data_IF_028929031512
#
_entry.id   IF_028929031512
#
_cell.length_a   1.000
_cell.length_b   1.000
_cell.length_c   1.000
_cell.angle_alpha   90.00
_cell.angle_beta   90.00
_cell.angle_gamma   90.00
#
_symmetry.space_group_name_H-M   'P 1'
#
loop_
_entity.id
_entity.type
_entity.pdbx_description
1 polymer ?
#
# COMPACT_ATOMS: atom_id res chain seq x y z
N UNK A 1 -18.72 -35.44 1.94
CA UNK A 1 -18.26 -34.36 2.74
C UNK A 1 -18.59 -32.92 2.70
N UNK A 2 -19.76 -32.51 3.14
CA UNK A 2 -20.92 -31.27 3.36
C UNK A 2 -19.69 -29.98 3.29
N UNK A 3 -20.02 -29.06 2.14
CA UNK A 3 -19.09 -27.69 2.16
C UNK A 3 -19.92 -27.12 3.02
N UNK A 4 -18.98 -26.12 4.37
CA UNK A 4 -20.10 -25.47 5.01
C UNK A 4 -20.44 -23.77 4.29
N UNK A 5 -21.97 -23.83 4.39
CA UNK A 5 -22.87 -22.85 4.19
C UNK A 5 -22.01 -21.61 4.18
N UNK A 6 -22.09 -21.01 2.93
CA UNK A 6 -21.42 -19.42 2.87
C UNK A 6 -22.87 -18.98 3.49
N UNK A 7 -22.77 -18.66 4.86
CA UNK A 7 -23.78 -17.68 5.38
C UNK A 7 -23.08 -16.03 4.89
N UNK A 8 -24.21 -15.65 3.92
CA UNK A 8 -24.41 -14.48 3.49
C UNK A 8 -25.63 -13.77 4.45
N UNK A 9 -24.93 -12.99 5.09
CA UNK A 9 -25.34 -11.63 6.38
C UNK A 9 -26.21 -10.75 5.72
N UNK A 10 -27.57 -10.70 4.97
CA UNK A 10 -28.52 -9.75 4.95
C UNK A 10 -28.88 -9.00 6.28
N UNK A 11 -28.01 -8.45 6.90
CA UNK A 11 -28.38 -7.27 8.11
C UNK A 11 -29.79 -6.11 6.56
N UNK A 12 -30.59 -5.76 7.56
CA UNK A 12 -31.11 -4.36 6.54
C UNK A 12 -30.12 -3.24 7.04
N UNK A 13 -30.29 -2.48 6.29
CA UNK A 13 -29.44 -1.51 5.72
C UNK A 13 -29.60 -0.43 7.20
N UNK A 14 -30.29 -0.47 7.86
CA UNK A 14 -30.74 0.29 9.24
C UNK A 14 -30.23 -0.15 10.77
N UNK A 15 -30.06 -1.70 10.48
CA UNK A 15 -29.71 -2.56 11.77
C UNK A 15 -27.89 -2.07 11.38
N UNK A 16 -27.43 -2.33 10.15
CA UNK A 16 -26.15 -1.89 10.44
C UNK A 16 -25.45 -0.49 10.17
N UNK A 17 -26.67 -0.04 9.64
CA UNK A 17 -26.44 1.83 10.14
C UNK A 17 -26.18 1.43 11.74
N UNK A 18 -27.29 1.48 12.82
CA UNK A 18 -27.24 0.93 14.13
C UNK A 18 -25.98 0.65 14.55
N UNK A 19 -25.59 -0.74 13.98
CA UNK A 19 -24.10 -1.32 14.82
C UNK A 19 -22.86 -0.38 14.35
N UNK A 20 -22.90 0.21 13.37
CA UNK A 20 -22.08 0.84 13.00
C UNK A 20 -21.79 1.89 13.98
N UNK A 21 -22.64 2.75 14.33
CA UNK A 21 -22.73 3.67 15.45
C UNK A 21 -22.72 3.24 16.61
N UNK A 22 -22.87 2.33 16.79
CA UNK A 22 -22.90 1.70 18.51
C UNK A 22 -21.70 1.29 18.79
N UNK A 23 -20.25 1.42 17.95
CA UNK A 23 -19.22 0.67 17.58
C UNK A 23 -18.18 2.20 17.99
N UNK A 24 -18.91 3.02 17.11
CA UNK A 24 -18.26 4.74 17.11
C UNK A 24 -18.56 5.47 18.46
N UNK A 25 -19.63 4.80 18.92
CA UNK A 25 -20.13 5.43 20.65
C UNK A 25 -19.16 5.17 21.28
N UNK A 26 -18.78 3.86 21.46
CA UNK A 26 -17.91 3.39 22.37
C UNK A 26 -16.51 3.86 22.67
N UNK A 27 -15.76 4.51 21.59
CA UNK A 27 -14.82 5.30 21.29
C UNK A 27 -15.36 7.09 21.97
N UNK A 28 -16.35 7.31 21.31
CA UNK A 28 -16.41 8.80 21.42
C UNK A 28 -17.59 9.19 22.73
N UNK A 29 -17.83 8.14 23.06
CA UNK A 29 -18.97 8.58 24.18
C UNK A 29 -19.85 9.45 23.89
N UNK A 30 -20.03 9.94 22.22
CA UNK A 30 -21.03 11.29 22.46
C UNK A 30 -21.35 10.67 20.51
N UNK A 31 -23.15 10.90 20.32
CA UNK A 31 -23.17 11.32 18.99
C UNK A 31 -22.28 11.98 17.86
N UNK A 32 -21.20 11.68 17.36
CA UNK A 32 -20.47 12.22 16.35
C UNK A 32 -21.24 12.07 15.20
N UNK A 33 -22.44 11.70 14.57
CA UNK A 33 -22.52 11.62 13.47
C UNK A 33 -22.79 12.53 12.33
N UNK A 34 -21.88 12.53 11.99
CA UNK A 34 -21.66 13.50 10.62
C UNK A 34 -23.25 13.19 9.54
N UNK A 35 -24.02 14.07 8.92
CA UNK A 35 -24.65 13.35 8.57
C UNK A 35 -25.05 15.00 7.01
N UNK A 36 -24.39 13.95 6.02
CA UNK A 36 -25.08 15.18 4.53
C UNK A 36 -26.36 15.75 4.58
N UNK A 37 -25.95 16.77 4.25
CA UNK A 37 -27.63 17.68 3.90
C UNK A 37 -28.62 17.01 3.01
N UNK A 38 -29.49 16.40 3.23
CA UNK A 38 -30.71 15.49 2.19
C UNK A 38 -30.22 14.12 2.55
N UNK A 39 -29.12 13.44 2.99
CA UNK A 39 -28.56 12.23 2.80
C UNK A 39 -29.85 11.48 4.14
N UNK A 40 -29.97 10.31 3.30
CA UNK A 40 -31.21 9.16 4.31
C UNK A 40 -30.72 8.31 5.07
N UNK A 41 -28.83 8.73 5.33
CA UNK A 41 -28.23 7.85 6.13
C UNK A 41 -26.72 8.23 6.85
N UNK A 42 -26.41 8.24 7.41
CA UNK A 42 -25.11 9.03 8.50
C UNK A 42 -23.69 8.60 7.41
N UNK A 43 -23.15 9.88 7.19
CA UNK A 43 -21.77 9.37 6.49
C UNK A 43 -20.91 8.46 6.95
N UNK A 44 -21.04 7.70 7.90
CA UNK A 44 -20.42 6.55 8.36
C UNK A 44 -21.55 4.93 7.03
N UNK A 45 -22.36 5.37 7.24
CA UNK A 45 -22.90 4.25 6.72
C UNK A 45 -22.59 4.41 5.00
N UNK A 46 -22.45 5.49 4.39
CA UNK A 46 -21.91 5.88 3.23
C UNK A 46 -20.70 5.07 3.16
N UNK A 47 -20.00 5.46 3.78
CA UNK A 47 -18.53 5.16 4.00
C UNK A 47 -18.72 3.84 3.56
N UNK A 48 -18.89 3.08 4.41
CA UNK A 48 -18.77 1.80 5.25
C UNK A 48 -19.43 1.05 3.63
N UNK A 49 -20.84 1.36 2.84
CA UNK A 49 -21.00 0.95 1.58
C UNK A 49 -20.09 1.13 0.56
N UNK A 50 -19.52 2.27 0.23
CA UNK A 50 -18.47 2.55 -0.22
C UNK A 50 -17.34 1.88 -0.46
N UNK A 51 -16.90 1.29 0.71
CA UNK A 51 -15.86 0.14 1.13
C UNK A 51 -16.02 -0.76 0.90
N UNK A 52 -17.37 -1.87 1.00
CA UNK A 52 -17.87 -2.79 -0.16
C UNK A 52 -17.79 -2.77 -0.88
N UNK A 53 -18.39 -1.71 -1.92
CA UNK A 53 -18.62 -1.86 -2.88
C UNK A 53 -17.19 -0.76 -3.92
N UNK A 54 -16.92 -0.39 -3.80
CA UNK A 54 -16.06 0.26 -4.68
C UNK A 54 -14.51 -0.29 -4.27
N UNK A 55 -14.10 0.65 -2.43
CA UNK A 55 -12.57 0.38 -2.60
C UNK A 55 -11.85 -1.15 -2.40
N UNK A 56 -12.86 -1.96 -1.82
CA UNK A 56 -12.71 -3.45 -2.13
C UNK A 56 -12.65 -4.08 -3.47
N UNK A 57 -12.91 -3.13 -4.24
CA UNK A 57 -12.92 -4.12 -6.00
C UNK A 57 -12.09 -3.68 -6.07
N UNK A 58 -10.70 -2.62 -5.70
CA UNK A 58 -9.40 -2.68 -6.16
C UNK A 58 -8.74 -3.48 -6.09
N UNK A 59 -8.94 -4.95 -5.02
CA UNK A 59 -7.98 -5.69 -4.60
C UNK A 59 -8.42 -6.97 -5.22
N UNK A 60 -6.85 -7.03 -6.22
CA UNK A 60 -7.09 -8.08 -7.27
C UNK A 60 -7.13 -9.40 -6.83
N UNK A 61 -6.99 -9.68 -6.15
CA UNK A 61 -6.90 -11.38 -5.67
C UNK A 61 -8.44 -11.35 -5.00
N UNK A 62 -9.11 -12.49 -5.66
CA UNK A 62 -10.24 -12.74 -4.96
C UNK A 62 -10.22 -13.14 -3.53
N UNK A 63 -9.01 -14.10 -2.99
CA UNK A 63 -9.64 -14.64 -1.90
C UNK A 63 -9.25 -13.38 -0.71
N UNK A 64 -8.24 -12.56 -0.70
CA UNK A 64 -8.47 -11.33 -0.24
C UNK A 64 -9.57 -10.67 0.02
N UNK A 65 -10.09 -10.11 -1.30
CA UNK A 65 -11.47 -9.48 -1.25
C UNK A 65 -12.83 -9.88 -0.44
N UNK A 66 -12.49 -11.31 -0.78
CA UNK A 66 -13.89 -12.40 0.10
C UNK A 66 -13.53 -11.68 1.63
N UNK A 67 -12.27 -12.36 1.92
CA UNK A 67 -12.19 -12.14 3.63
C UNK A 67 -12.55 -10.47 3.93
N UNK A 68 -11.95 -9.41 3.16
CA UNK A 68 -12.45 -8.22 3.47
C UNK A 68 -13.57 -7.51 3.30
N UNK A 69 -14.41 -8.44 2.71
CA UNK A 69 -15.93 -8.44 2.69
C UNK A 69 -16.83 -9.30 3.64
N UNK A 70 -16.32 -10.34 3.99
CA UNK A 70 -16.51 -10.94 4.66
C UNK A 70 -16.12 -11.25 6.47
N UNK A 71 -15.34 -11.53 6.99
CA UNK A 71 -14.91 -11.70 8.28
C UNK A 71 -14.04 -10.66 8.48
N UNK A 72 -13.40 -9.84 8.15
CA UNK A 72 -12.62 -8.69 8.33
C UNK A 72 -13.79 -7.66 8.83
N UNK A 73 -15.24 -7.70 8.35
CA UNK A 73 -15.83 -6.93 8.33
C UNK A 73 -16.84 -7.07 9.88
N UNK A 74 -16.94 -8.93 10.64
CA UNK A 74 -17.35 -9.33 11.51
C UNK A 74 -16.56 -8.77 12.54
N UNK A 75 -15.33 -8.80 12.33
CA UNK A 75 -14.26 -8.47 13.57
C UNK A 75 -14.39 -6.87 13.31
N UNK A 76 -14.23 -6.08 12.60
CA UNK A 76 -14.70 -4.44 12.86
C UNK A 76 -15.80 -4.10 13.58
N UNK A 77 -16.78 -4.68 14.01
CA UNK A 77 -17.69 -4.58 14.63
C UNK A 77 -17.79 -4.80 16.31
N UNK A 78 -16.49 -5.33 16.85
CA UNK A 78 -15.52 -5.48 18.21
C UNK A 78 -14.07 -4.88 17.97
N UNK A 79 -14.11 -4.08 17.07
CA UNK A 79 -12.76 -3.66 16.94
C UNK A 79 -12.72 -2.21 16.40
N UNK A 80 -13.06 -0.82 17.16
CA UNK A 80 -12.87 0.60 16.77
C UNK A 80 -12.12 1.31 15.82
N UNK A 81 -11.07 1.01 16.07
CA UNK A 81 -10.05 1.51 14.73
C UNK A 81 -9.85 0.53 13.93
N UNK A 82 -10.47 -0.53 13.62
CA UNK A 82 -10.80 -1.00 12.29
C UNK A 82 -11.81 -0.75 11.54
N UNK A 83 -12.87 -0.32 12.35
CA UNK A 83 -14.21 0.16 11.89
C UNK A 83 -13.94 1.31 11.49
N UNK A 84 -13.17 2.15 11.85
CA UNK A 84 -12.85 3.78 11.95
C UNK A 84 -11.94 3.61 10.85
N UNK A 85 -10.66 2.64 10.41
CA UNK A 85 -10.27 2.66 9.23
C UNK A 85 -11.05 2.51 7.87
N UNK A 86 -11.85 1.45 8.26
CA UNK A 86 -13.03 0.55 6.78
C UNK A 86 -14.04 2.12 6.25
N UNK A 87 -13.47 3.14 7.60
CA UNK A 87 -14.89 4.29 7.23
C UNK A 87 -13.79 5.10 6.91
N UNK A 88 -12.67 5.33 6.95
CA UNK A 88 -11.52 6.61 6.57
C UNK A 88 -11.28 5.53 4.85
N UNK A 89 -11.13 4.74 4.65
CA UNK A 89 -11.31 4.22 3.46
C UNK A 89 -11.81 4.34 2.58
N UNK A 90 -13.02 4.14 2.87
CA UNK A 90 -14.33 4.40 2.18
C UNK A 90 -14.30 6.10 1.48
N UNK A 91 -14.36 6.42 2.80
CA UNK A 91 -14.92 7.85 2.29
C UNK A 91 -13.66 8.88 1.43
N UNK A 92 -12.12 8.09 2.01
CA UNK A 92 -11.16 8.81 1.02
C UNK A 92 -11.41 7.71 -0.50
N UNK A 93 -11.92 6.96 -0.55
CA UNK A 93 -12.17 6.74 -1.98
C UNK A 93 -13.26 7.62 -2.49
N UNK A 94 -14.47 7.82 -2.13
CA UNK A 94 -15.62 8.49 -2.48
C UNK A 94 -14.67 9.92 -2.69
N UNK A 95 -13.79 10.66 -1.59
CA UNK A 95 -13.52 12.06 -2.12
C UNK A 95 -12.63 12.11 -3.29
N UNK A 96 -11.49 10.98 -3.85
CA UNK A 96 -10.93 10.57 -5.15
C UNK A 96 -11.69 11.04 -6.25
N UNK A 97 -12.82 9.82 -6.13
CA UNK A 97 -13.64 9.53 -7.33
C UNK A 97 -14.78 10.86 -7.26
N UNK A 98 -14.99 11.48 -6.39
CA UNK A 98 -15.93 12.58 -6.61
C UNK A 98 -15.32 13.71 -5.61
N UNK A 99 -14.20 14.62 -5.77
CA UNK A 99 -13.77 15.42 -5.08
C UNK A 99 -14.71 16.43 -5.01
N UNK A 100 -14.33 17.37 -3.84
CA UNK A 100 -15.16 18.76 -4.10
C UNK A 100 -16.24 18.86 -2.66
N UNK A 101 -16.59 18.01 -2.12
CA UNK A 101 -18.02 17.77 -0.44
C UNK A 101 -16.79 17.78 0.23
N UNK A 102 -17.36 19.15 0.96
CA UNK A 102 -16.64 19.69 2.36
C UNK A 102 -16.99 18.43 3.38
N UNK A 103 -18.30 17.85 3.16
CA UNK A 103 -18.47 16.89 4.48
C UNK A 103 -17.85 15.96 4.36
N UNK A 104 -17.63 15.38 3.02
CA UNK A 104 -16.60 13.65 3.10
C UNK A 104 -15.47 14.00 3.42
N UNK A 105 -14.52 15.50 3.11
CA UNK A 105 -13.65 16.25 3.30
C UNK A 105 -13.11 15.66 5.04
N UNK A 106 -13.88 16.75 5.61
CA UNK A 106 -14.19 16.72 7.00
C UNK A 106 -13.78 15.38 7.68
N UNK A 107 -15.07 14.38 7.21
CA UNK A 107 -15.27 12.91 7.62
C UNK A 107 -14.06 12.20 7.18
N UNK A 108 -13.28 12.71 6.06
CA UNK A 108 -12.11 11.91 6.35
C UNK A 108 -10.96 12.06 6.84
N UNK A 109 -10.68 13.07 7.30
CA UNK A 109 -9.72 13.82 8.15
C UNK A 109 -10.44 12.96 9.54
N UNK A 110 -11.54 13.32 10.42
CA UNK A 110 -12.19 12.73 11.52
C UNK A 110 -11.79 11.42 11.39
N UNK A 111 -11.98 10.23 10.35
CA UNK A 111 -12.22 8.85 10.92
C UNK A 111 -10.70 8.69 10.44
N UNK A 112 -9.72 9.47 9.96
CA UNK A 112 -8.58 8.82 10.08
C UNK A 112 -7.98 9.17 11.20
N UNK A 113 -8.18 10.21 11.67
CA UNK A 113 -7.51 10.65 13.08
C UNK A 113 -7.82 9.91 13.81
N UNK A 114 -8.94 9.06 14.61
CA UNK A 114 -9.48 8.45 15.14
C UNK A 114 -9.05 7.12 14.72
N UNK A 115 -8.87 6.63 13.07
CA UNK A 115 -8.02 5.40 13.29
C UNK A 115 -6.82 5.48 13.63
N UNK A 116 -5.84 6.24 13.12
CA UNK A 116 -4.67 6.12 13.78
C UNK A 116 -4.39 6.34 15.41
N UNK A 117 -5.46 7.19 16.16
CA UNK A 117 -4.94 7.63 17.89
C UNK A 117 -5.50 6.01 18.07
N UNK A 118 -6.84 5.26 18.03
CA UNK A 118 -6.75 4.00 17.93
C UNK A 118 -5.95 2.80 17.98
N UNK A 119 -5.43 2.60 16.87
CA UNK A 119 -4.47 2.09 16.25
C UNK A 119 -3.15 1.96 16.44
N UNK A 120 -2.71 3.12 17.39
CA UNK A 120 -1.62 3.83 17.63
C UNK A 120 -1.42 2.75 19.31
N UNK A 121 -2.54 3.04 19.66
CA UNK A 121 -2.77 2.81 21.64
C UNK A 121 -3.08 1.02 21.09
N UNK A 122 -3.55 0.47 20.72
CA UNK A 122 -3.66 -0.94 19.92
C UNK A 122 -2.50 -1.98 20.16
N UNK A 123 -2.18 -0.74 18.88
CA UNK A 123 -0.09 -1.23 18.75
C UNK A 123 1.00 -1.59 19.92
N UNK A 124 0.66 -0.62 21.27
CA UNK A 124 1.13 -0.38 22.17
C UNK A 124 1.16 -1.84 23.57
N UNK A 125 0.48 -2.44 23.01
CA UNK A 125 -0.34 -3.71 23.88
C UNK A 125 0.53 -4.93 23.08
N UNK A 126 0.40 -5.92 23.48
CA UNK A 126 0.89 -7.14 22.63
C UNK A 126 -0.15 -7.80 21.56
N UNK A 127 0.61 -8.30 20.66
CA UNK A 127 -0.18 -9.40 19.76
C UNK A 127 -0.95 -10.64 20.22
N UNK A 128 -1.91 -10.75 20.19
CA UNK A 128 -2.64 -11.74 20.89
C UNK A 128 -4.07 -12.45 20.02
N UNK A 129 -4.25 -13.63 20.23
CA UNK A 129 -5.12 -14.31 19.27
C UNK A 129 -6.35 -13.43 19.03
N UNK A 130 -6.76 -12.40 20.11
CA UNK A 130 -8.25 -11.78 19.89
C UNK A 130 -8.23 -10.52 19.14
N UNK A 131 -6.90 -10.04 19.29
CA UNK A 131 -6.65 -8.75 18.29
C UNK A 131 -5.94 -8.45 16.97
N UNK A 132 -5.33 -10.35 16.80
CA UNK A 132 -4.53 -10.16 15.67
C UNK A 132 -4.93 -9.83 14.42
N UNK A 133 -6.40 -10.62 14.29
CA UNK A 133 -6.67 -10.05 12.85
C UNK A 133 -7.55 -8.56 12.65
N UNK A 134 -7.67 -7.81 13.64
CA UNK A 134 -8.02 -6.73 13.75
C UNK A 134 -6.81 -5.67 13.63
N UNK A 135 -5.38 -6.05 14.12
CA UNK A 135 -4.39 -5.36 14.08
C UNK A 135 -3.68 -5.57 12.74
N UNK A 136 -3.75 -6.74 11.95
CA UNK A 136 -3.44 -6.92 10.59
C UNK A 136 -3.84 -6.19 9.56
N UNK A 137 -5.46 -6.36 9.54
CA UNK A 137 -6.55 -5.68 9.25
C UNK A 137 -6.20 -4.32 9.05
N UNK A 138 -6.21 -3.33 9.81
CA UNK A 138 -6.02 -2.23 10.03
C UNK A 138 -5.01 -2.14 9.39
N UNK A 139 -3.55 -2.49 9.91
CA UNK A 139 -2.15 -2.50 8.58
C UNK A 139 -1.91 -2.08 7.74
N UNK A 140 -3.03 -3.28 7.09
CA UNK A 140 -3.25 -3.14 5.48
C UNK A 140 -3.41 -1.78 4.66
N UNK A 141 -4.44 -1.18 5.48
CA UNK A 141 -5.07 0.09 4.80
C UNK A 141 -4.61 1.16 5.63
N UNK A 142 -3.56 1.58 6.87
CA UNK A 142 -2.76 2.30 6.88
C UNK A 142 -1.82 2.79 6.01
N UNK A 143 -1.36 2.24 5.22
CA UNK A 143 -0.37 2.38 4.32
C UNK A 143 -0.78 3.35 3.45
N UNK A 144 -2.31 3.74 3.24
CA UNK A 144 -3.38 4.07 2.04
C UNK A 144 -3.14 5.90 2.56
N UNK A 145 -3.19 5.98 3.50
CA UNK A 145 -3.03 7.62 4.02
C UNK A 145 -1.44 8.14 3.30
N UNK A 146 -0.93 7.40 3.87
CA UNK A 146 0.43 7.68 3.19
C UNK A 146 0.71 7.97 1.75
N UNK A 147 0.03 7.39 0.75
CA UNK A 147 0.11 7.61 -0.69
C UNK A 147 -0.92 8.36 -1.24
N UNK A 148 -1.39 8.97 -0.26
CA UNK A 148 -2.60 10.04 -0.62
C UNK A 148 -2.63 11.33 -0.35
N UNK A 149 -1.30 11.94 0.06
CA UNK A 149 -1.10 13.17 0.59
C UNK A 149 -1.77 14.72 -0.76
N UNK A 150 -2.34 15.48 0.28
CA UNK A 150 -2.48 16.58 -0.62
C UNK A 150 -1.09 17.65 -0.81
N UNK A 151 -0.98 18.03 -1.80
CA UNK A 151 -0.24 18.94 -2.21
C UNK A 151 1.27 18.49 -2.60
N UNK A 152 1.62 17.47 -2.14
CA UNK A 152 3.13 17.22 -2.38
C UNK A 152 3.59 18.02 -3.03
N UNK A 153 5.22 18.02 -3.35
CA UNK A 153 5.77 18.54 -4.54
C UNK A 153 6.87 17.53 -4.31
N UNK A 154 7.64 17.62 -5.50
CA UNK A 154 9.19 17.26 -5.58
C UNK A 154 10.21 17.51 -4.23
N UNK A 155 9.94 18.57 -3.73
CA UNK A 155 10.82 19.03 -2.73
C UNK A 155 10.68 18.80 -1.72
N UNK A 156 9.47 17.94 -1.11
CA UNK A 156 9.13 17.78 0.47
C UNK A 156 9.46 16.17 0.10
N UNK A 157 9.82 15.58 -0.65
CA UNK A 157 11.13 13.85 -1.40
C UNK A 157 11.55 13.75 -0.02
N UNK A 158 12.32 12.71 0.53
CA UNK A 158 13.40 12.14 1.55
C UNK A 158 14.65 12.41 0.85
N UNK A 159 14.76 12.49 -0.65
CA UNK A 159 15.55 12.39 -1.43
C UNK A 159 16.21 14.24 -1.77
N UNK A 160 15.02 15.01 -2.10
CA UNK A 160 15.57 16.25 -1.68
C UNK A 160 15.13 16.79 -0.67
N UNK A 161 15.02 16.19 0.51
CA UNK A 161 14.38 17.13 1.90
C UNK A 161 15.77 16.38 3.16
N UNK A 162 15.96 17.02 3.79
CA UNK A 162 16.52 16.51 5.01
C UNK A 162 15.65 16.46 5.87
N UNK A 163 13.96 16.54 5.83
CA UNK A 163 12.92 16.89 7.07
C UNK A 163 13.38 15.13 7.53
N UNK A 164 13.21 14.87 9.18
CA UNK A 164 13.17 13.60 9.24
C UNK A 164 12.64 12.05 9.19
N UNK A 165 10.96 13.03 8.60
CA UNK A 165 9.85 12.16 8.82
C UNK A 165 9.26 12.00 7.30
N UNK A 166 10.45 12.86 6.12
CA UNK A 166 9.83 12.74 4.86
C UNK A 166 9.90 11.09 4.43
N UNK A 167 10.54 10.42 4.74
CA UNK A 167 10.19 8.82 4.32
C UNK A 167 9.60 8.12 5.33
N UNK A 168 8.98 8.34 5.97
CA UNK A 168 7.89 7.48 6.79
C UNK A 168 6.69 6.96 6.12
N UNK A 169 6.49 7.64 5.23
CA UNK A 169 5.55 6.94 4.32
C UNK A 169 6.21 5.58 3.46
N UNK A 170 7.45 5.68 3.68
CA UNK A 170 7.83 3.54 2.60
C UNK A 170 8.50 3.05 4.10
N UNK A 171 8.49 3.50 5.29
CA UNK A 171 8.11 2.90 6.86
C UNK A 171 7.55 1.84 7.18
N UNK A 172 6.15 3.26 7.12
CA UNK A 172 4.83 2.81 6.69
C UNK A 172 4.15 1.43 6.01
N UNK A 173 4.94 1.43 5.20
CA UNK A 173 4.76 -0.21 4.15
C UNK A 173 5.27 -1.70 4.40
N UNK A 174 5.95 -1.00 5.37
CA UNK A 174 6.83 -2.71 5.60
C UNK A 174 6.01 -2.70 7.29
N UNK A 175 5.32 -2.45 7.60
CA UNK A 175 4.56 -2.52 8.85
C UNK A 175 3.71 -3.66 9.31
N UNK A 176 3.01 -3.93 7.90
CA UNK A 176 2.47 -5.13 7.91
C UNK A 176 3.57 -6.47 8.56
N UNK A 177 4.80 -6.23 7.72
CA UNK A 177 5.56 -7.62 7.79
C UNK A 177 5.94 -7.64 9.31
N UNK A 178 6.20 -6.76 9.82
CA UNK A 178 6.61 -6.37 11.42
C UNK A 178 5.33 -6.92 12.15
N UNK A 179 4.24 -7.50 11.71
CA UNK A 179 2.97 -7.60 13.31
C UNK A 179 3.07 -9.07 12.17
N UNK A 180 2.84 -9.19 10.92
CA UNK A 180 3.13 -10.94 11.17
C UNK A 180 4.25 -11.52 11.47
N UNK A 181 5.12 -11.27 11.93
CA UNK A 181 6.22 -11.66 12.57
C UNK A 181 6.07 -11.74 13.75
N UNK A 182 5.34 -10.73 14.55
CA UNK A 182 4.76 -10.99 15.41
C UNK A 182 3.47 -12.00 15.91
N UNK A 183 2.99 -11.95 14.61
CA UNK A 183 1.84 -12.39 15.09
C UNK A 183 1.77 -14.23 14.69
N UNK A 184 3.30 -14.90 14.47
CA UNK A 184 3.44 -15.69 13.95
C UNK A 184 3.06 -16.88 14.19
N UNK A 185 2.72 -17.08 16.19
CA UNK A 185 1.87 -18.10 16.59
C UNK A 185 0.56 -18.56 16.35
N UNK A 186 -0.34 -17.11 15.99
CA UNK A 186 -1.83 -16.73 15.69
C UNK A 186 -2.33 -16.64 14.38
N UNK A 187 -1.46 -17.12 13.13
CA UNK A 187 -1.45 -16.92 11.75
C UNK A 187 -2.38 -18.18 11.21
N UNK A 188 -2.08 -19.28 11.94
CA UNK A 188 -2.82 -20.23 11.48
C UNK A 188 -4.38 -20.58 11.78
N UNK A 189 -4.75 -19.26 12.75
CA UNK A 189 -6.05 -19.41 13.17
C UNK A 189 -6.79 -17.86 12.68
N UNK A 190 -5.91 -17.84 12.24
CA UNK A 190 -6.24 -15.54 11.68
C UNK A 190 -7.02 -16.05 10.67
N UNK A 191 -7.89 -15.05 10.77
CA UNK A 191 -9.11 -14.55 9.10
C UNK A 191 -7.91 -14.71 7.76
N UNK A 192 -6.68 -14.25 8.08
CA UNK A 192 -5.90 -13.83 6.93
C UNK A 192 -4.89 -15.17 6.58
N UNK A 193 -4.88 -15.81 7.45
CA UNK A 193 -3.55 -16.82 7.37
C UNK A 193 -3.72 -18.20 6.35
N UNK A 194 -4.74 -18.50 5.66
CA UNK A 194 -4.45 -19.51 4.20
C UNK A 194 -4.13 -18.59 3.33
N UNK A 195 -5.15 -16.99 3.21
CA UNK A 195 -4.53 -16.53 2.34
C UNK A 195 -3.57 -15.91 1.68
N UNK A 196 -2.72 -15.64 3.29
CA UNK A 196 -1.40 -15.29 2.94
C UNK A 196 -0.66 -16.76 2.71
N UNK A 197 -0.96 -17.36 3.14
CA UNK A 197 -0.10 -18.58 3.23
C UNK A 197 -0.24 -18.66 1.28
N UNK A 198 -1.17 -18.51 0.51
CA UNK A 198 -1.47 -18.95 -0.96
C UNK A 198 -0.93 -17.77 -1.52
N UNK A 199 -1.01 -16.76 -1.08
CA UNK A 199 -0.65 -15.26 -1.87
C UNK A 199 1.45 -15.44 -1.80
N UNK A 200 1.36 -15.72 -0.63
CA UNK A 200 3.15 -16.01 -0.55
C UNK A 200 3.56 -16.97 -1.79
N UNK A 201 2.54 -18.62 -1.32
CA UNK A 201 3.26 -19.79 -2.41
C UNK A 201 3.14 -18.84 -3.80
N UNK A 202 1.93 -18.34 -4.52
CA UNK A 202 2.35 -17.66 -5.83
C UNK A 202 3.04 -17.04 -6.14
N UNK A 203 3.53 -16.14 -5.58
CA UNK A 203 4.93 -15.10 -5.10
C UNK A 203 5.91 -15.72 -5.61
N UNK A 204 6.56 -16.63 -4.59
CA UNK A 204 7.31 -17.74 -4.56
C UNK A 204 7.62 -18.46 -5.90
N UNK A 205 6.60 -19.11 -6.61
CA UNK A 205 6.27 -19.57 -7.26
C UNK A 205 6.72 -18.76 -8.90
N UNK A 206 5.93 -17.60 -8.63
CA UNK A 206 5.97 -16.45 -9.75
C UNK A 206 7.77 -16.03 -9.75
N UNK A 207 8.22 -15.38 -8.51
CA UNK A 207 9.74 -15.19 -8.95
C UNK A 207 10.95 -15.93 -9.46
N UNK A 208 10.33 -17.83 -9.01
CA UNK A 208 11.51 -18.85 -9.33
C UNK A 208 11.21 -18.93 -10.63
N UNK A 209 10.55 -18.32 -11.17
CA UNK A 209 9.98 -18.35 -12.85
C UNK A 209 10.88 -17.76 -13.44
N UNK A 210 10.68 -16.41 -13.00
CA UNK A 210 11.48 -15.68 -13.96
C UNK A 210 12.77 -15.12 -13.42
N UNK A 211 13.15 -15.13 -12.20
CA UNK A 211 14.43 -15.11 -11.50
C UNK A 211 14.98 -16.10 -10.81
N UNK A 212 14.88 -17.43 -11.22
CA UNK A 212 15.52 -18.71 -10.41
C UNK A 212 16.33 -18.63 -9.23
N UNK A 213 17.59 -17.57 -9.63
CA UNK A 213 19.28 -17.93 -8.88
C UNK A 213 19.83 -17.07 -9.12
N UNK A 214 20.35 -16.14 -8.51
CA UNK A 214 21.80 -15.03 -8.67
C UNK A 214 21.40 -13.84 -9.58
N UNK A 215 21.79 -13.60 -10.42
CA UNK A 215 21.53 -12.63 -11.39
C UNK A 215 21.12 -13.10 -12.86
N UNK A 216 20.75 -14.37 -12.93
CA UNK A 216 19.89 -15.09 -14.08
C UNK A 216 18.31 -14.43 -14.23
N UNK A 217 18.26 -13.98 -15.43
CA UNK A 217 16.91 -13.17 -15.85
C UNK A 217 16.90 -11.36 -15.27
N UNK A 218 17.84 -10.87 -14.13
CA UNK A 218 17.85 -9.92 -14.12
C UNK A 218 18.39 -8.85 -15.34
N UNK A 219 18.47 -7.35 -15.08
CA UNK A 219 18.42 -6.60 -16.30
C UNK A 219 20.20 -6.24 -15.85
N UNK A 220 21.26 -6.65 -16.89
CA UNK A 220 22.93 -6.46 -16.36
C UNK A 220 23.40 -5.64 -15.72
N UNK A 221 22.79 -4.31 -16.13
CA UNK A 221 23.43 -3.07 -15.62
C UNK A 221 22.52 -3.15 -14.00
N UNK A 222 21.43 -2.83 -13.90
CA UNK A 222 21.14 -3.00 -12.16
C UNK A 222 21.55 -4.17 -11.54
N UNK A 223 22.01 -5.24 -11.96
CA UNK A 223 22.36 -6.52 -11.29
C UNK A 223 24.03 -5.83 -10.87
N UNK A 224 24.38 -5.45 -11.58
CA UNK A 224 26.20 -4.86 -11.68
C UNK A 224 26.36 -3.55 -11.00
N UNK A 225 25.58 -2.60 -10.97
CA UNK A 225 25.28 -1.48 -10.36
C UNK A 225 25.34 -1.84 -8.84
N UNK A 226 24.15 -3.16 -8.57
CA UNK A 226 23.98 -3.57 -7.22
C UNK A 226 24.84 -4.60 -6.19
N UNK A 227 25.71 -4.74 -7.74
CA UNK A 227 26.84 -6.17 -6.68
C UNK A 227 26.40 -7.08 -7.18
N UNK A 228 25.61 -7.70 -7.87
CA UNK A 228 24.89 -9.08 -7.65
C UNK A 228 25.02 -10.13 -9.01
N UNK A 229 25.84 -11.05 -8.28
CA UNK A 229 26.44 -12.14 -9.45
C UNK A 229 26.26 -13.76 -9.14
N UNK A 230 26.17 -14.80 -10.14
CA UNK A 230 25.70 -16.01 -9.97
C UNK A 230 25.37 -16.72 -8.67
N UNK A 231 26.24 -16.04 -7.55
CA UNK A 231 26.19 -16.77 -6.19
C UNK A 231 25.18 -15.83 -5.30
N UNK A 232 24.47 -14.60 -5.69
CA UNK A 232 23.98 -13.79 -4.81
C UNK A 232 22.34 -14.48 -4.53
N UNK A 233 22.33 -13.92 -3.15
CA UNK A 233 21.43 -14.74 -2.98
C UNK A 233 20.55 -13.54 -1.96
N UNK A 234 19.51 -13.58 -0.98
CA UNK A 234 18.56 -12.63 -0.54
C UNK A 234 19.27 -12.26 0.88
N UNK A 235 19.95 -13.07 1.19
CA UNK A 235 20.85 -13.16 2.99
C UNK A 235 21.98 -12.50 2.35
N UNK A 236 23.06 -12.65 0.95
CA UNK A 236 24.38 -11.87 0.96
C UNK A 236 24.04 -10.53 0.25
N UNK A 237 22.75 -9.85 -0.52
CA UNK A 237 22.90 -8.80 -0.88
C UNK A 237 21.52 -8.20 -0.59
N UNK A 238 20.92 -6.91 0.18
CA UNK A 238 20.03 -6.47 0.09
C UNK A 238 19.31 -5.84 -1.02
N UNK A 239 19.91 -5.94 -1.90
CA UNK A 239 19.18 -5.19 -3.51
C UNK A 239 18.36 -6.67 -4.52
N UNK A 240 18.91 -7.73 -3.54
CA UNK A 240 18.52 -8.74 -4.33
C UNK A 240 16.91 -9.51 -4.34
N UNK A 241 16.43 -9.30 -3.53
CA UNK A 241 14.87 -9.41 -3.45
C UNK A 241 14.23 -8.11 -3.80
N UNK A 242 14.49 -6.86 -3.76
CA UNK A 242 13.78 -5.84 -4.17
C UNK A 242 13.64 -5.69 -5.79
N UNK A 243 15.38 -6.29 -6.34
CA UNK A 243 15.35 -6.24 -7.43
C UNK A 243 14.72 -7.25 -8.78
N UNK A 244 14.71 -8.24 -7.74
CA UNK A 244 14.00 -9.78 -7.94
C UNK A 244 12.70 -9.31 -8.45
N UNK A 245 11.82 -8.90 -7.36
CA UNK A 245 10.32 -8.24 -7.09
C UNK A 245 10.12 -7.15 -8.60
N UNK A 246 10.84 -6.14 -8.60
CA UNK A 246 10.63 -5.42 -9.42
C UNK A 246 10.67 -5.99 -11.10
N UNK A 247 11.86 -6.98 -11.42
CA UNK A 247 12.03 -7.75 -12.51
C UNK A 247 10.70 -8.38 -13.07
N UNK A 248 10.38 -9.12 -11.94
CA UNK A 248 8.83 -10.15 -12.29
C UNK A 248 8.07 -9.38 -12.65
N UNK A 249 7.83 -8.24 -11.68
CA UNK A 249 6.29 -7.68 -11.84
C UNK A 249 5.91 -6.43 -13.25
N UNK A 250 7.95 -6.67 -13.78
CA UNK A 250 7.68 -5.60 -14.87
C UNK A 250 7.51 -6.15 -16.08
N UNK A 251 7.07 -8.00 -16.39
CA UNK A 251 7.13 -8.60 -17.12
C UNK A 251 5.83 -9.18 -17.10
N UNK A 252 4.91 -8.47 -16.23
CA UNK A 252 3.20 -8.68 -16.50
C UNK A 252 2.89 -7.37 -17.72
N UNK A 253 1.70 -8.11 -18.02
CA UNK A 253 1.13 -7.29 -18.75
C UNK A 253 0.54 -6.39 -18.06
N UNK A 254 0.40 -5.09 -18.85
CA UNK A 254 -0.24 -4.02 -18.42
C UNK A 254 -2.44 -3.92 -18.08
N UNK A 255 -2.44 -4.67 -17.52
CA UNK A 255 -3.76 -4.62 -17.03
C UNK A 255 -4.34 -4.22 -15.63
N UNK A 256 -5.51 -4.06 -15.51
CA UNK A 256 -6.14 -3.79 -14.33
C UNK A 256 -5.68 -4.97 -12.95
N UNK A 257 -5.76 -6.00 -13.26
CA UNK A 257 -5.50 -6.85 -12.28
C UNK A 257 -4.03 -7.15 -11.96
N UNK A 258 -3.38 -6.72 -13.03
CA UNK A 258 -1.76 -7.40 -12.78
C UNK A 258 -1.51 -5.66 -11.84
N UNK A 259 -2.20 -4.64 -12.25
CA UNK A 259 -1.77 -3.01 -11.35
C UNK A 259 -1.80 -3.75 -9.97
N UNK A 260 -2.87 -4.40 -9.36
CA UNK A 260 -2.87 -4.45 -7.82
C UNK A 260 -1.41 -5.59 -7.14
N UNK A 261 -1.35 -6.18 -8.05
CA UNK A 261 0.20 -6.98 -7.53
C UNK A 261 1.12 -6.31 -7.80
N UNK A 262 1.22 -5.30 -8.85
CA UNK A 262 2.31 -4.19 -8.57
C UNK A 262 2.51 -3.60 -7.58
N UNK A 263 1.34 -2.84 -6.50
CA UNK A 263 1.56 -2.28 -5.39
C UNK A 263 2.12 -3.15 -4.45
N UNK A 264 2.00 -4.64 -4.49
CA UNK A 264 2.67 -5.20 -3.91
C UNK A 264 4.00 -4.62 -3.25
N UNK A 265 4.97 -4.73 -3.77
CA UNK A 265 6.42 -4.32 -3.90
C UNK A 265 6.57 -3.76 -2.85
N UNK A 266 5.59 -2.44 -2.21
CA UNK A 266 5.86 -1.75 -1.01
C UNK A 266 5.47 -2.19 0.22
N UNK A 267 4.70 -3.61 0.05
CA UNK A 267 5.05 -4.52 1.50
C UNK A 267 6.27 -5.54 1.50
N UNK A 268 7.29 -5.57 0.62
CA UNK A 268 8.20 -6.48 0.46
C UNK A 268 9.34 -5.54 0.90
N UNK A 269 8.90 -4.14 1.22
CA UNK A 269 10.77 -3.28 1.61
C UNK A 269 11.09 -3.88 2.90
N UNK A 270 12.43 -4.55 2.65
CA UNK A 270 13.23 -4.85 3.79
C UNK A 270 13.64 -3.91 4.12
N UNK A 271 14.29 -4.43 6.19
CA UNK A 271 14.50 -3.12 6.81
C UNK A 271 15.77 -2.64 6.06
N UNK A 272 16.79 -3.21 5.28
CA UNK A 272 18.17 -3.46 5.12
C UNK A 272 17.90 -2.38 3.88
N UNK A 273 17.04 -2.63 2.74
CA UNK A 273 16.48 -1.65 1.69
C UNK A 273 16.28 -0.58 2.04
N UNK A 274 15.55 -0.59 3.19
CA UNK A 274 14.69 0.90 3.78
C UNK A 274 16.09 1.67 4.17
N UNK A 275 17.49 0.73 4.89
CA UNK A 275 18.49 1.60 5.16
C UNK A 275 19.28 2.04 4.24
N UNK A 276 19.04 1.59 2.73
CA UNK A 276 19.81 1.97 1.56
C UNK A 276 18.87 3.31 1.22
N UNK A 277 17.95 3.26 0.96
CA UNK A 277 16.84 4.47 0.35
C UNK A 277 17.38 5.55 1.49
N UNK A 278 17.17 5.38 2.64
CA UNK A 278 17.32 6.44 4.02
C UNK A 278 18.81 7.01 3.31
N UNK A 279 19.92 6.40 3.19
CA UNK A 279 21.20 7.04 2.86
C UNK A 279 21.16 7.65 1.10
N UNK A 280 19.88 7.58 0.70
CA UNK A 280 19.78 8.24 -0.71
C UNK A 280 20.86 7.02 -1.65
N UNK A 281 21.08 5.77 -1.07
CA UNK A 281 21.89 4.72 -2.08
C UNK A 281 21.25 4.74 -3.56
N UNK A 282 22.41 5.41 -4.69
CA UNK A 282 22.04 5.58 -6.16
C UNK A 282 21.41 3.70 -6.57
N UNK A 283 22.27 2.98 -6.52
CA UNK A 283 21.45 1.55 -6.64
C UNK A 283 20.10 1.34 -5.80
N UNK A 284 19.82 1.66 -5.21
CA UNK A 284 18.21 1.41 -3.81
C UNK A 284 17.55 2.30 -4.91
N UNK A 285 17.72 3.79 -4.88
CA UNK A 285 17.12 5.26 -5.62
C UNK A 285 16.42 4.23 -6.52
N UNK A 286 17.54 3.72 -7.91
CA UNK A 286 17.40 3.17 -9.03
C UNK A 286 16.31 2.47 -8.94
N UNK A 287 15.88 1.05 -8.19
CA UNK A 287 15.23 0.33 -8.07
C UNK A 287 13.61 0.49 -7.75
N UNK A 288 14.03 1.69 -6.83
CA UNK A 288 12.41 2.43 -6.38
C UNK A 288 12.41 2.96 -7.48
N UNK A 289 12.66 3.89 -8.48
CA UNK A 289 12.66 4.84 -9.49
C UNK A 289 12.05 3.77 -10.38
N UNK A 290 12.34 2.91 -10.57
CA UNK A 290 12.10 2.32 -11.67
C UNK A 290 10.25 1.46 -11.58
N UNK A 291 10.32 0.65 -9.90
CA UNK A 291 9.24 -0.07 -9.87
C UNK A 291 8.21 1.38 -9.95
N UNK A 292 8.37 2.38 -9.40
CA UNK A 292 7.53 3.83 -9.42
C UNK A 292 7.25 4.54 -10.93
N UNK A 293 8.06 4.22 -11.83
CA UNK A 293 7.96 4.61 -13.48
C UNK A 293 7.17 2.95 -13.90
N UNK A 294 6.76 2.04 -13.14
CA UNK A 294 6.22 0.57 -14.07
C UNK A 294 4.64 1.51 -13.31
N UNK A 295 4.54 1.71 -11.68
CA UNK A 295 3.03 2.00 -11.39
C UNK A 295 2.68 3.65 -12.64
N UNK A 296 3.47 4.24 -12.90
CA UNK A 296 3.27 5.09 -13.56
C UNK A 296 2.21 4.85 -14.70
N UNK A 297 2.48 4.05 -15.41
CA UNK A 297 2.33 3.15 -16.61
C UNK A 297 1.01 2.27 -16.08
N UNK A 298 0.30 2.49 -15.01
CA UNK A 298 -0.61 1.39 -14.70
C UNK A 298 -1.18 2.70 -13.76
N UNK A 299 -1.29 4.16 -13.68
CA UNK A 299 -2.26 5.15 -13.12
C UNK A 299 -3.44 4.94 -13.53
N UNK A 300 -3.79 4.73 -14.79
CA UNK A 300 -5.40 4.58 -14.97
C UNK A 300 -6.12 3.68 -14.51
N UNK A 301 -5.50 2.38 -14.25
CA UNK A 301 -6.17 1.73 -12.81
C UNK A 301 -6.13 1.71 -11.50
N UNK A 302 -5.17 2.71 -11.14
CA UNK A 302 -4.80 2.88 -9.59
C UNK A 302 -5.08 4.20 -8.84
N UNK A 303 -5.95 5.09 -9.79
CA UNK A 303 -5.49 6.96 -9.84
C UNK A 303 -4.97 7.09 -8.38
N UNK A 304 -5.73 6.64 -6.83
CA UNK A 304 -5.45 6.87 -5.57
C UNK A 304 -4.41 7.20 -5.30
N UNK A 305 -3.44 6.08 -5.95
CA UNK A 305 -2.19 5.59 -5.11
C UNK A 305 -0.90 6.29 -5.98
N UNK A 306 -1.23 7.03 -7.28
CA UNK A 306 -0.81 7.50 -8.04
C UNK A 306 0.32 8.76 -7.90
N UNK A 307 -0.74 9.95 -7.34
CA UNK A 307 -0.05 11.33 -7.02
C UNK A 307 1.42 11.45 -5.99
N UNK A 308 1.25 10.92 -5.40
CA UNK A 308 2.55 10.58 -4.23
C UNK A 308 3.76 10.10 -5.37
N UNK A 309 3.40 8.83 -5.63
CA UNK A 309 4.76 8.03 -6.57
C UNK A 309 5.05 8.39 -7.64
N UNK A 310 4.09 9.70 -8.69
CA UNK A 310 4.99 10.58 -9.70
C UNK A 310 5.89 11.49 -8.89
N UNK A 311 5.28 11.90 -7.79
CA UNK A 311 6.17 13.37 -6.72
C UNK A 311 7.49 12.41 -6.72
N UNK A 312 7.44 11.57 -6.01
CA UNK A 312 8.77 10.88 -5.51
C UNK A 312 9.76 10.22 -6.34
N UNK A 313 9.04 9.59 -7.34
CA UNK A 313 9.79 9.34 -9.09
C UNK A 313 10.37 10.47 -9.35
N UNK A 314 9.86 11.68 -9.38
CA UNK A 314 10.08 12.82 -9.97
C UNK A 314 11.61 13.65 -9.11
N UNK A 315 11.22 13.06 -7.94
CA UNK A 315 12.50 13.67 -7.23
C UNK A 315 13.54 12.64 -7.09
N UNK A 316 13.39 11.49 -7.33
CA UNK A 316 14.59 10.50 -7.67
C UNK A 316 15.24 11.12 -8.89
N UNK A 317 14.31 10.99 -10.08
CA UNK A 317 15.28 11.19 -10.90
C UNK A 317 15.54 12.83 -11.27
N UNK A 318 15.35 13.79 -10.68
CA UNK A 318 16.28 15.15 -10.05
C UNK A 318 17.59 14.43 -9.35
N UNK A 319 16.95 13.97 -8.58
CA UNK A 319 18.47 13.14 -7.40
C UNK A 319 19.58 13.13 -8.34
N UNK A 320 19.26 12.27 -9.03
CA UNK A 320 20.24 10.82 -9.95
C UNK A 320 20.78 11.70 -11.13
N UNK A 321 20.20 12.83 -11.66
CA UNK A 321 20.32 13.43 -12.88
C UNK A 321 21.84 13.64 -13.58
N UNK A 322 22.64 13.78 -12.43
CA UNK A 322 23.78 14.68 -12.75
C UNK A 322 24.65 13.03 -11.99
N UNK A 323 24.23 11.89 -11.80
CA UNK A 323 25.15 10.43 -11.69
C UNK A 323 26.51 10.41 -12.27
N UNK A 324 27.96 10.37 -11.94
CA UNK A 324 28.69 10.10 -13.03
C UNK A 324 28.80 8.79 -13.48
N UNK A 325 27.74 7.48 -12.97
CA UNK A 325 27.55 6.63 -13.54
C UNK A 325 26.31 6.77 -14.85
N UNK A 326 27.64 6.19 -15.79
CA UNK A 326 26.46 6.01 -17.05
C UNK A 326 25.01 4.76 -17.06
N UNK A 327 25.82 4.28 -16.41
CA UNK A 327 24.52 3.01 -16.12
C UNK A 327 23.44 3.72 -15.50
N UNK A 328 23.58 4.49 -14.45
CA UNK A 328 22.26 5.04 -14.13
C UNK A 328 21.43 6.09 -14.67
N UNK A 329 22.18 7.02 -15.92
CA UNK A 329 21.76 8.06 -16.89
C UNK A 329 20.62 6.98 -17.71
N UNK A 330 21.33 5.76 -18.17
CA UNK A 330 20.29 5.07 -19.35
C UNK A 330 19.17 4.29 -18.44
N UNK A 331 18.97 3.84 -17.56
CA UNK A 331 18.23 3.26 -16.22
C UNK A 331 17.22 4.21 -15.97
N UNK A 332 17.68 5.51 -15.92
CA UNK A 332 16.74 6.76 -15.36
C UNK A 332 15.60 7.20 -16.74
N UNK A 333 15.96 6.64 -17.93
CA UNK A 333 15.18 7.26 -19.52
C UNK A 333 14.43 6.57 -18.93
N UNK A 334 13.88 5.19 -18.51
CA UNK A 334 11.85 4.72 -18.20
C UNK A 334 11.66 5.34 -17.58
N UNK A 335 12.18 5.36 -15.49
CA UNK A 335 10.89 6.05 -14.74
C UNK A 335 11.15 7.53 -15.05
N UNK A 336 11.97 8.16 -15.85
CA UNK A 336 11.98 9.78 -16.26
C UNK A 336 10.38 10.03 -16.85
N UNK A 337 10.63 9.15 -18.10
CA UNK A 337 9.81 9.22 -19.23
C UNK A 337 8.41 9.24 -18.32
N UNK A 338 8.32 7.86 -18.14
CA UNK A 338 7.32 7.35 -17.38
C UNK A 338 6.12 8.29 -16.39
N UNK A 339 7.36 8.83 -15.43
CA UNK A 339 6.10 10.08 -14.77
C UNK A 339 6.55 11.55 -15.13
N UNK A 340 6.80 11.95 -16.40
CA UNK A 340 6.65 12.61 -16.74
C UNK A 340 7.89 14.04 -16.45
N UNK A 341 8.88 13.45 -16.00
CA UNK A 341 9.86 14.31 -15.88
C UNK A 341 10.90 13.97 -17.34
N UNK A 342 11.34 15.77 -17.62
CA UNK A 342 11.90 15.93 -19.01
C UNK A 342 13.35 16.78 -18.29
N UNK A 343 14.27 15.51 -18.42
CA UNK A 343 15.63 16.18 -17.87
C UNK A 343 16.37 17.41 -18.98
N UNK A 344 17.13 18.38 -18.34
CA UNK A 344 17.28 19.39 -19.11
C UNK A 344 18.43 19.19 -20.13
N UNK A 345 18.53 18.17 -21.15
CA UNK A 345 19.18 17.94 -22.06
C UNK A 345 18.38 18.04 -23.23
N UNK A 346 17.59 18.32 -23.17
CA UNK A 346 16.96 17.95 -24.77
C UNK A 346 16.89 20.09 -25.01
N UNK A 347 17.41 20.75 -24.68
CA UNK A 347 17.54 21.95 -24.78
C UNK A 347 19.03 22.06 -25.49
N UNK A 348 19.82 21.38 -26.06
CA UNK A 348 21.00 21.66 -26.88
C UNK A 348 21.35 20.80 -28.14
N UNK A 349 19.95 20.85 -28.79
CA UNK A 349 19.75 20.61 -30.44
C UNK A 349 19.01 21.11 -30.90
N UNK A 350 19.22 22.58 -31.26
CA UNK A 350 18.45 23.24 -32.00
C UNK A 350 19.45 24.29 -32.84
#
# INVERSE_FOLDING_TARGET
>A
MQKPDSISFSFSLDDLATRIEEILKLDTGTNVSLVERNASHPVSMIAFQQFLTGATDTVANPSLRAVMRSDMIRVSFTSPYLMYTILAVGILHLNRISPGNKTWQLAETFFWQRAIKLYQAALTSNVTPQNVDSLLSTCMFMGLTALCPENIKPTDSWVLSDKPDAMNWLCLQSGLRCIITLAQSYLDSSIWGSTFQQAHKDEQQFLKRVVPEGRDGLDPDLADLCGIDDSTTAETNPYYEPLRLYTALSELERNWKNSAKCAEFMGKLTNEFLALLRRRDPPGLLIMAQWMGLMCTLSHWQPWVFGRLVTECTAICMYLENDPDPRISRLLEFPASACGYSSRNVFQST
#
